data_IF_996517524684
#
_entry.id   IF_996517524684
#
_cell.length_a   1.000
_cell.length_b   1.000
_cell.length_c   1.000
_cell.angle_alpha   90.00
_cell.angle_beta   90.00
_cell.angle_gamma   90.00
#
_symmetry.space_group_name_H-M   'P 1'
#
loop_
_entity.id
_entity.type
_entity.pdbx_description
1 polymer ?
#
# COMPACT_ATOMS: atom_id res chain seq x y z
N UNK A 1 30.96 -3.65 -5.24
CA UNK A 1 30.09 -3.31 -6.05
C UNK A 1 29.01 -3.73 -5.39
N UNK A 2 27.86 -2.94 -4.90
CA UNK A 2 26.52 -3.35 -4.82
C UNK A 2 25.93 -3.92 -6.27
N UNK A 3 25.75 -4.85 -6.19
CA UNK A 3 24.35 -5.07 -7.16
C UNK A 3 22.82 -4.54 -6.73
N UNK A 4 22.42 -3.13 -7.09
CA UNK A 4 21.17 -2.96 -6.78
C UNK A 4 20.01 -3.91 -7.46
N UNK A 5 19.64 -4.78 -6.19
CA UNK A 5 18.54 -5.53 -6.43
C UNK A 5 17.44 -4.54 -7.16
N UNK A 6 16.91 -4.30 -8.34
CA UNK A 6 15.93 -3.66 -9.04
C UNK A 6 14.97 -4.05 -8.07
N UNK A 7 13.96 -3.69 -7.58
CA UNK A 7 12.96 -4.14 -7.13
C UNK A 7 11.66 -4.88 -8.38
N UNK A 8 11.08 -5.99 -8.09
CA UNK A 8 10.17 -6.46 -8.73
C UNK A 8 9.13 -5.82 -8.58
N UNK A 9 8.77 -4.68 -8.75
CA UNK A 9 7.22 -4.21 -8.47
C UNK A 9 5.88 -5.04 -8.67
N UNK A 10 6.05 -5.69 -9.50
CA UNK A 10 5.22 -6.40 -10.06
C UNK A 10 4.80 -7.76 -9.00
N UNK A 11 5.65 -8.00 -8.76
CA UNK A 11 5.78 -8.59 -7.22
C UNK A 11 5.15 -8.66 -6.34
N UNK A 12 6.02 -7.68 -5.98
CA UNK A 12 5.19 -6.55 -5.08
C UNK A 12 3.53 -6.20 -4.72
N UNK A 13 3.38 -5.90 -5.57
CA UNK A 13 1.86 -5.48 -5.88
C UNK A 13 0.96 -6.68 -5.65
N UNK A 14 1.68 -7.92 -6.23
CA UNK A 14 0.81 -9.32 -6.15
C UNK A 14 0.93 -9.58 -5.34
N UNK A 15 1.75 -9.41 -4.30
CA UNK A 15 2.08 -9.56 -2.75
C UNK A 15 1.23 -8.90 -2.21
N UNK A 16 0.67 -7.46 -2.11
CA UNK A 16 -0.24 -6.64 -1.28
C UNK A 16 -1.37 -7.25 -1.86
N UNK A 17 -1.58 -7.06 -3.32
CA UNK A 17 -3.00 -8.04 -3.68
C UNK A 17 -3.34 -9.11 -2.72
N UNK A 18 -2.44 -9.96 -2.20
CA UNK A 18 -3.00 -11.34 -1.65
C UNK A 18 -3.45 -11.00 -0.37
N UNK A 19 -3.28 -9.61 0.48
CA UNK A 19 -3.08 -9.38 2.10
C UNK A 19 -4.58 -9.38 2.11
N UNK A 20 -5.34 -10.29 2.95
CA UNK A 20 -6.71 -9.95 3.85
C UNK A 20 -7.00 -8.59 3.62
N UNK A 21 -8.37 -8.23 2.62
CA UNK A 21 -8.36 -6.92 2.79
C UNK A 21 -10.00 -7.26 3.13
N UNK A 22 -10.23 -5.92 3.77
CA UNK A 22 -11.90 -5.37 4.04
C UNK A 22 -12.50 -6.03 3.14
N UNK A 23 -13.48 -6.71 3.15
CA UNK A 23 -15.07 -6.79 2.31
C UNK A 23 -15.49 -5.63 1.19
N UNK A 24 -15.52 -4.02 1.64
CA UNK A 24 -15.28 -3.21 0.89
C UNK A 24 -14.02 -2.43 0.16
N UNK A 25 -13.05 -3.03 0.24
CA UNK A 25 -12.08 -2.73 -0.45
C UNK A 25 -12.18 -3.39 -1.93
N UNK A 26 -12.44 -2.27 -3.17
CA UNK A 26 -12.40 -2.81 -4.35
C UNK A 26 -11.28 -3.18 -5.23
N UNK A 27 -9.89 -2.53 -5.09
CA UNK A 27 -8.33 -3.11 -4.98
C UNK A 27 -7.40 -2.37 -4.61
N UNK A 28 -6.21 -2.47 -5.05
CA UNK A 28 -5.29 -1.33 -4.79
C UNK A 28 -4.84 -0.87 -6.12
N UNK A 29 -3.80 0.01 -6.14
CA UNK A 29 -3.24 0.78 -7.36
C UNK A 29 -1.79 1.53 -6.68
N UNK A 30 -1.08 0.85 -7.14
CA UNK A 30 0.68 1.72 -6.65
C UNK A 30 1.40 2.24 -7.74
N UNK A 31 2.06 2.72 -7.59
CA UNK A 31 3.02 3.68 -7.81
C UNK A 31 4.78 3.97 -6.67
N UNK A 32 5.36 3.85 -8.07
CA UNK A 32 6.70 3.65 -7.15
C UNK A 32 7.50 4.95 -8.00
N UNK A 33 8.69 5.12 -7.17
CA UNK A 33 9.72 6.45 -7.62
C UNK A 33 10.38 6.99 -6.46
N UNK A 34 10.87 8.34 -6.87
CA UNK A 34 11.60 9.31 -5.72
C UNK A 34 10.23 9.86 -5.44
N UNK A 35 10.49 9.97 -3.72
CA UNK A 35 9.67 11.23 -3.16
C UNK A 35 10.52 12.88 -3.13
N UNK A 36 9.46 13.67 -2.87
CA UNK A 36 10.10 14.91 -3.01
C UNK A 36 11.52 15.33 -2.06
N UNK A 37 12.17 14.57 -1.45
CA UNK A 37 13.57 14.46 -0.71
C UNK A 37 14.56 13.76 -2.13
N UNK A 38 14.12 13.23 -2.55
CA UNK A 38 14.77 12.43 -3.52
C UNK A 38 14.78 10.77 -3.05
N UNK A 39 14.46 10.55 -1.97
CA UNK A 39 14.19 9.29 -1.54
C UNK A 39 13.05 7.97 -2.53
N UNK A 40 13.47 6.99 -2.27
CA UNK A 40 12.67 5.90 -3.22
C UNK A 40 11.27 6.00 -1.78
N UNK A 41 10.33 6.00 -2.74
CA UNK A 41 9.12 5.98 -2.35
C UNK A 41 8.12 4.86 -3.37
N UNK A 42 6.69 4.55 -1.94
CA UNK A 42 5.62 3.42 -2.95
C UNK A 42 4.37 4.17 -2.52
N UNK A 43 3.45 4.90 -3.14
CA UNK A 43 2.10 5.05 -3.13
C UNK A 43 1.14 4.18 -3.40
N UNK A 44 0.55 3.68 -2.63
CA UNK A 44 -1.01 3.00 -2.40
C UNK A 44 -2.18 3.58 -2.38
N UNK A 45 -2.83 3.49 -3.51
CA UNK A 45 -4.58 3.75 -3.31
C UNK A 45 -5.29 2.91 -2.84
N UNK A 46 -6.08 2.87 -2.05
CA UNK A 46 -6.70 1.74 -1.88
C UNK A 46 -7.66 2.35 -2.07
N UNK A 47 -8.55 1.30 -2.76
CA UNK A 47 -10.10 1.54 -3.79
C UNK A 47 -10.86 1.33 -2.34
N UNK A 48 -11.90 2.13 -2.86
CA UNK A 48 -13.39 1.82 -1.17
C UNK A 48 -14.44 2.72 -1.81
N UNK A 49 -15.29 2.11 -2.03
CA UNK A 49 -16.86 3.15 -1.98
C UNK A 49 -17.10 4.22 -1.58
N UNK A 50 -17.65 5.47 -2.19
CA UNK A 50 -18.11 6.55 -1.32
C UNK A 50 -18.95 6.68 -0.37
N UNK A 51 -17.83 7.04 0.78
CA UNK A 51 -19.50 6.98 1.97
C UNK A 51 -18.42 5.91 2.48
N UNK A 52 -17.62 5.34 2.49
CA UNK A 52 -17.45 4.40 3.12
C UNK A 52 -16.70 4.46 4.47
N UNK A 53 -16.11 5.89 4.63
CA UNK A 53 -15.47 5.77 6.04
C UNK A 53 -16.72 6.62 7.26
N UNK A 54 -18.02 6.61 6.79
CA UNK A 54 -19.10 7.29 7.82
C UNK A 54 -19.84 5.77 8.38
N UNK A 55 -19.14 4.57 7.34
CA UNK A 55 -19.86 3.36 8.37
C UNK A 55 -19.38 2.84 9.57
N UNK A 56 -20.25 2.66 10.38
CA UNK A 56 -19.44 2.03 11.99
C UNK A 56 -18.53 0.90 11.63
N UNK A 57 -17.21 1.04 12.25
CA UNK A 57 -15.93 0.17 12.20
C UNK A 57 -15.48 0.37 11.47
N UNK A 58 -15.71 0.91 10.06
CA UNK A 58 -14.75 1.08 8.28
C UNK A 58 -13.35 1.71 8.74
N UNK A 59 -13.34 3.08 9.44
CA UNK A 59 -12.07 3.62 9.96
C UNK A 59 -11.14 2.41 10.89
N UNK A 60 -11.82 1.67 11.71
CA UNK A 60 -10.64 0.92 12.31
C UNK A 60 -10.03 -0.38 11.65
N UNK A 61 -11.15 -1.17 10.36
CA UNK A 61 -10.78 -2.08 9.29
C UNK A 61 -9.76 -1.20 8.42
N UNK A 62 -10.00 -0.26 8.02
CA UNK A 62 -9.31 0.97 7.42
C UNK A 62 -7.67 1.23 7.65
N UNK A 63 -7.68 0.75 8.82
CA UNK A 63 -6.23 1.54 9.85
C UNK A 63 -5.50 0.31 10.19
N UNK A 64 -6.20 -1.15 10.18
CA UNK A 64 -5.58 -1.87 10.07
C UNK A 64 -5.16 -2.93 9.05
N UNK A 65 -5.99 -2.70 8.17
CA UNK A 65 -5.67 -2.85 6.25
C UNK A 65 -4.28 -1.78 6.22
N UNK A 66 -4.27 -0.69 6.71
CA UNK A 66 -2.88 -0.14 6.18
C UNK A 66 -1.86 -0.30 7.14
N UNK A 67 -2.42 -0.92 8.21
CA UNK A 67 -1.30 -1.49 9.04
C UNK A 67 -0.08 -2.65 8.23
N UNK A 68 -1.28 -3.61 7.55
CA UNK A 68 -0.76 -4.72 7.16
C UNK A 68 -0.49 -4.37 5.67
N UNK A 69 -0.44 -3.07 5.35
CA UNK A 69 0.26 -3.08 4.36
C UNK A 69 1.94 -1.93 3.91
N UNK A 70 2.17 -1.53 5.37
CA UNK A 70 2.85 -1.07 5.80
C UNK A 70 4.15 -2.46 6.50
N UNK A 71 3.44 -2.95 7.08
CA UNK A 71 4.19 -4.29 7.71
C UNK A 71 4.73 -5.13 6.06
N UNK A 72 3.94 -5.47 5.19
CA UNK A 72 4.15 -6.10 4.37
C UNK A 72 5.16 -5.75 3.43
N UNK A 73 4.56 -4.66 3.07
CA UNK A 73 5.92 -3.30 2.36
C UNK A 73 7.31 -3.26 2.57
N UNK A 74 7.60 -3.19 4.26
CA UNK A 74 8.99 -3.25 5.05
C UNK A 74 9.49 -4.72 5.02
N UNK A 75 8.81 -5.60 4.70
CA UNK A 75 9.13 -7.01 5.06
C UNK A 75 9.62 -7.03 3.37
N UNK A 76 8.92 -6.82 1.75
CA UNK A 76 9.53 -6.85 0.63
C UNK A 76 10.61 -6.45 -0.06
N UNK A 77 10.36 -4.85 0.67
CA UNK A 77 11.22 -3.45 0.31
C UNK A 77 11.75 -3.03 1.69
N UNK A 78 12.53 -3.29 2.36
CA UNK A 78 13.31 -3.02 3.25
C UNK A 78 13.91 -1.19 3.20
N UNK A 79 13.67 -0.56 3.80
CA UNK A 79 13.78 0.43 3.91
C UNK A 79 13.03 1.71 2.62
N UNK A 80 11.47 1.23 2.10
CA UNK A 80 11.08 2.03 1.79
C UNK A 80 9.52 2.82 2.37
N UNK A 81 9.59 3.43 1.91
CA UNK A 81 8.68 4.83 2.65
C UNK A 81 7.32 4.63 1.80
N UNK A 82 6.18 3.92 2.53
CA UNK A 82 4.58 3.97 1.98
C UNK A 82 3.99 5.19 2.05
N UNK A 83 3.22 5.87 1.03
CA UNK A 83 2.37 7.04 1.46
C UNK A 83 0.89 6.06 0.67
N UNK A 84 0.57 5.97 1.66
CA UNK A 84 -1.69 5.42 1.35
C UNK A 84 -2.81 6.18 1.69
N UNK A 85 -3.51 6.11 0.68
CA UNK A 85 -4.50 6.99 0.51
C UNK A 85 -5.54 6.43 0.03
N UNK A 86 -6.66 6.90 0.59
CA UNK A 86 -8.14 6.26 -0.22
C UNK A 86 -8.54 6.64 -1.15
N UNK A 87 -9.19 5.83 -2.54
CA UNK A 87 -9.05 6.25 -3.72
C UNK A 87 -10.87 5.92 -3.67
N UNK A 88 -11.50 6.94 -4.35
CA UNK A 88 -12.71 6.67 -4.41
C UNK A 88 -13.12 6.92 -5.90
#
# INVERSE_FOLDING_TARGET
MHAEQLVDWNQVEAELRRLPMPGFVQGLRLKWGEDATGDEAVWVWVRVPEGVTAQPGALEDIETFNERIRNRLGELVPGIWPYIWLEN
#
